data_IF_756677265195
#
_entry.id   IF_756677265195
#
_cell.length_a   1.000
_cell.length_b   1.000
_cell.length_c   1.000
_cell.angle_alpha   90.00
_cell.angle_beta   90.00
_cell.angle_gamma   90.00
#
_symmetry.space_group_name_H-M   'P 1'
#
loop_
_entity.id
_entity.type
_entity.pdbx_description
1 polymer ?
#
# COMPACT_ATOMS: atom_id res chain seq x y z
N UNK A 1 6.15 12.16 12.73
CA UNK A 1 5.21 11.72 11.96
C UNK A 1 4.55 10.46 12.62
N UNK A 2 3.12 10.66 11.92
CA UNK A 2 2.63 9.73 12.94
C UNK A 2 1.79 8.83 11.88
N UNK A 3 1.51 7.46 12.16
CA UNK A 3 0.76 6.71 10.91
C UNK A 3 -0.85 6.64 11.49
N UNK A 4 -1.41 6.18 10.56
CA UNK A 4 -3.14 6.21 10.90
C UNK A 4 -3.57 4.66 9.77
N UNK A 5 -4.69 4.36 10.52
CA UNK A 5 -5.38 3.49 9.62
C UNK A 5 -6.54 3.87 8.68
N UNK A 6 -6.33 3.73 7.30
CA UNK A 6 -7.27 4.42 6.32
C UNK A 6 -7.92 2.93 5.23
N UNK A 7 -8.83 2.82 4.67
CA UNK A 7 -9.31 2.28 3.94
C UNK A 7 -8.48 1.98 2.61
N UNK A 8 -8.23 1.13 1.77
CA UNK A 8 -7.69 1.07 0.58
C UNK A 8 -8.27 2.38 -0.57
N UNK A 9 -9.02 2.14 -0.61
CA UNK A 9 -10.09 3.50 -1.14
C UNK A 9 -9.54 4.83 -1.35
N UNK A 10 -9.08 5.30 -0.21
CA UNK A 10 -8.61 6.41 0.09
C UNK A 10 -6.93 6.81 0.03
N UNK A 11 -6.24 5.34 -0.32
CA UNK A 11 -4.89 6.26 -0.64
C UNK A 11 -4.58 6.86 -1.93
N UNK A 12 -3.53 7.49 -2.02
CA UNK A 12 -3.43 8.51 -3.39
C UNK A 12 -2.15 7.94 -3.46
N UNK A 13 -1.74 8.64 -4.82
CA UNK A 13 -0.36 9.09 -5.21
C UNK A 13 0.69 10.04 -4.48
N UNK A 14 1.66 9.42 -3.90
CA UNK A 14 2.65 10.15 -3.11
C UNK A 14 2.58 9.69 -1.57
N UNK A 15 1.33 9.19 -1.39
CA UNK A 15 1.19 8.47 -0.22
C UNK A 15 2.41 7.32 0.31
N UNK A 16 2.79 7.03 1.81
CA UNK A 16 3.60 6.33 1.96
C UNK A 16 2.81 5.42 3.05
N UNK A 17 2.67 4.02 2.89
CA UNK A 17 2.16 3.05 3.17
C UNK A 17 2.71 1.59 3.54
N UNK A 18 2.19 1.29 4.38
CA UNK A 18 3.05 -0.07 5.08
C UNK A 18 3.24 -1.02 3.75
N UNK A 19 3.19 -1.99 3.64
CA UNK A 19 3.64 -3.23 3.04
C UNK A 19 2.29 -4.48 3.32
N UNK A 20 1.54 -4.68 2.41
CA UNK A 20 0.40 -6.04 3.20
C UNK A 20 1.22 -7.38 3.93
N UNK A 21 2.35 -7.60 3.30
CA UNK A 21 3.41 -8.65 3.76
C UNK A 21 3.31 -8.46 5.28
N UNK A 22 3.69 -7.59 5.62
CA UNK A 22 3.82 -6.88 7.24
C UNK A 22 5.26 -7.35 7.86
N UNK A 23 5.89 -6.03 7.57
CA UNK A 23 7.19 -6.64 8.78
C UNK A 23 8.23 -4.94 8.43
N UNK A 24 7.62 -4.17 8.79
CA UNK A 24 8.27 -2.78 8.78
C UNK A 24 8.39 -2.43 7.89
N UNK A 25 7.94 -2.42 6.60
CA UNK A 25 8.30 -2.22 5.37
C UNK A 25 7.32 -1.40 4.34
N UNK A 26 7.95 0.01 3.89
CA UNK A 26 7.15 0.53 3.56
C UNK A 26 7.22 1.21 2.14
N UNK A 27 6.32 1.81 1.49
CA UNK A 27 6.13 1.73 0.02
C UNK A 27 5.70 3.09 -0.22
N UNK A 28 6.22 4.17 -1.14
CA UNK A 28 5.59 5.30 -1.69
C UNK A 28 4.58 5.06 -2.62
N UNK A 29 3.62 5.09 -3.03
CA UNK A 29 2.82 5.29 -4.04
C UNK A 29 3.02 6.00 -5.09
N UNK A 30 3.31 5.48 -6.41
CA UNK A 30 3.98 5.92 -7.35
C UNK A 30 2.27 5.87 -8.66
N UNK A 31 1.76 4.62 -8.33
CA UNK A 31 0.70 4.22 -9.45
C UNK A 31 -0.47 3.61 -8.49
N UNK A 32 -1.59 3.39 -9.34
CA UNK A 32 -2.99 3.58 -8.87
C UNK A 32 -3.97 2.35 -9.56
N UNK A 33 -3.96 1.61 -9.30
CA UNK A 33 -5.08 0.21 -9.83
C UNK A 33 -5.92 -0.71 -9.17
N UNK A 34 -6.91 -0.94 -10.26
CA UNK A 34 -7.89 -1.56 -9.31
C UNK A 34 -8.07 -2.58 -10.14
N UNK A 35 -8.75 -3.90 -9.48
CA UNK A 35 -8.98 -5.38 -9.87
C UNK A 35 -9.97 -6.23 -8.95
N UNK A 36 -10.61 -7.17 -9.31
CA UNK A 36 -11.49 -8.01 -8.85
C UNK A 36 -11.05 -9.43 -8.05
N UNK A 37 -11.23 -9.61 -7.08
CA UNK A 37 -10.96 -11.16 -6.94
C UNK A 37 -12.15 -12.19 -6.36
N UNK A 38 -12.07 -13.55 -6.86
CA UNK A 38 -12.87 -14.22 -5.86
C UNK A 38 -12.77 -14.42 -4.70
N UNK A 39 -13.79 -14.40 -3.78
CA UNK A 39 -13.84 -14.76 -2.24
C UNK A 39 -14.07 -15.78 -2.25
N UNK A 40 -12.94 -16.12 -1.13
CA UNK A 40 -12.74 -17.42 -0.97
C UNK A 40 -14.17 -18.18 0.08
N UNK A 41 -14.39 -17.15 0.72
CA UNK A 41 -15.96 -17.77 0.95
C UNK A 41 -16.89 -18.35 -0.12
N UNK A 42 -16.57 -18.15 -0.86
CA UNK A 42 -17.23 -18.69 -2.46
C UNK A 42 -18.50 -17.72 -2.61
N UNK A 43 -18.76 -16.35 -1.90
CA UNK A 43 -19.86 -15.47 -2.13
C UNK A 43 -19.77 -15.18 -3.20
N UNK A 44 -21.21 -14.72 -4.05
CA UNK A 44 -21.19 -14.56 -5.21
C UNK A 44 -20.53 -12.96 -5.79
N UNK A 45 -20.52 -12.17 -4.71
CA UNK A 45 -19.70 -10.43 -5.47
C UNK A 45 -18.25 -11.00 -4.78
N UNK A 46 -17.68 -10.67 -5.70
CA UNK A 46 -16.48 -10.29 -5.87
C UNK A 46 -15.61 -9.57 -4.76
N UNK A 47 -14.49 -9.68 -4.78
CA UNK A 47 -13.51 -8.64 -3.31
C UNK A 47 -13.06 -7.52 -4.85
N UNK A 48 -13.73 -6.59 -4.16
CA UNK A 48 -12.93 -4.83 -5.19
C UNK A 48 -11.22 -5.48 -4.41
N UNK A 49 -10.36 -5.37 -5.20
CA UNK A 49 -8.92 -5.07 -4.89
C UNK A 49 -8.10 -3.95 -5.58
N UNK A 50 -7.35 -3.52 -4.83
CA UNK A 50 -6.28 -2.18 -5.09
C UNK A 50 -5.10 -2.30 -4.94
N UNK A 51 -4.75 -2.50 -6.75
CA UNK A 51 -3.03 -2.74 -7.29
C UNK A 51 -2.41 -1.45 -6.63
N UNK A 52 -1.12 -1.10 -5.72
CA UNK A 52 -0.32 0.01 -5.50
C UNK A 52 0.80 -0.13 -6.22
N UNK A 53 1.70 0.69 -6.89
CA UNK A 53 2.54 0.33 -6.91
C UNK A 53 3.73 1.38 -7.07
N UNK A 54 4.99 0.84 -6.48
CA UNK A 54 6.00 1.86 -6.17
C UNK A 54 6.90 1.79 -5.18
N UNK A 55 8.03 2.09 -4.84
CA UNK A 55 9.37 1.53 -4.52
C UNK A 55 9.06 1.91 -2.99
N UNK A 56 10.09 1.06 -2.34
CA UNK A 56 10.79 0.51 -1.04
C UNK A 56 11.05 2.06 -0.37
N UNK A 57 10.52 2.46 0.63
CA UNK A 57 11.23 3.80 1.55
C UNK A 57 10.95 3.52 3.13
N UNK A 58 12.36 4.02 3.36
CA UNK A 58 12.26 4.49 4.68
C UNK A 58 11.61 5.65 5.13
N UNK A 59 10.51 5.44 5.77
CA UNK A 59 9.96 6.92 6.25
C UNK A 59 10.26 7.72 6.76
N UNK A 60 11.56 7.09 7.98
CA UNK A 60 11.78 7.55 9.10
C UNK A 60 13.14 8.35 8.88
N UNK A 61 13.66 8.05 7.26
CA UNK A 61 15.02 8.74 6.93
C UNK A 61 14.68 9.98 6.05
N UNK A 62 15.22 10.68 6.63
CA UNK A 62 15.29 12.40 5.57
C UNK A 62 15.54 12.04 3.99
N UNK A 63 16.24 10.95 3.61
CA UNK A 63 16.53 11.06 1.93
C UNK A 63 16.28 9.52 1.83
N UNK A 64 15.57 9.47 0.70
CA UNK A 64 15.47 8.84 -0.46
C UNK A 64 15.70 6.99 -0.24
N UNK A 65 15.24 6.35 -1.00
CA UNK A 65 14.94 4.86 -1.43
C UNK A 65 16.47 4.04 -0.64
N UNK A 66 15.45 2.70 0.03
CA UNK A 66 16.48 2.42 0.42
C UNK A 66 17.59 0.75 -0.36
N UNK A 67 18.78 1.72 -0.04
CA UNK A 67 19.72 1.02 -1.07
C UNK A 67 20.04 1.02 -2.60
N UNK A 68 20.35 0.48 -3.10
CA UNK A 68 20.71 0.16 -4.50
C UNK A 68 19.58 -0.19 -5.59
N UNK A 69 18.01 -0.62 -4.62
CA UNK A 69 17.09 -1.05 -5.04
C UNK A 69 16.04 -0.61 -5.37
N UNK A 70 16.13 0.42 -6.30
CA UNK A 70 14.60 0.76 -6.68
C UNK A 70 14.20 -0.16 -7.22
N UNK A 71 13.23 -0.76 -6.29
CA UNK A 71 12.95 -2.34 -7.45
C UNK A 71 11.23 -1.77 -6.90
N UNK A 72 10.60 -0.74 -7.90
CA UNK A 72 9.23 -0.69 -7.92
C UNK A 72 8.40 -1.93 -8.15
N UNK A 73 7.74 -2.38 -6.99
CA UNK A 73 6.87 -3.95 -6.90
C UNK A 73 5.45 -3.06 -6.95
N UNK A 74 4.41 -4.25 -7.27
CA UNK A 74 3.13 -3.82 -7.03
C UNK A 74 2.52 -5.35 -6.12
N UNK A 75 1.71 -4.28 -5.19
CA UNK A 75 0.92 -4.63 -3.61
C UNK A 75 -0.20 -4.59 -3.63
N UNK A 76 -1.07 -5.29 -2.91
CA UNK A 76 -2.21 -5.63 -3.35
C UNK A 76 -2.76 -5.19 -2.10
N UNK A 77 -4.13 -4.78 -1.76
CA UNK A 77 -4.94 -4.94 -0.90
C UNK A 77 -6.34 -5.17 -1.08
N UNK A 78 -7.17 -5.97 -0.38
CA UNK A 78 -8.71 -5.95 -0.66
C UNK A 78 -9.44 -5.20 -0.08
N UNK A 79 -10.70 -4.55 -0.33
CA UNK A 79 -10.99 -3.64 0.17
C UNK A 79 -11.22 -3.33 1.68
N UNK A 80 -11.60 -4.72 1.97
CA UNK A 80 -11.80 -4.67 3.48
C UNK A 80 -10.54 -4.86 4.53
N UNK A 81 -9.23 -4.71 3.87
CA UNK A 81 -8.13 -4.59 4.07
C UNK A 81 -7.97 -3.10 5.17
N UNK A 82 -7.35 -3.01 6.49
CA UNK A 82 -7.08 -1.57 6.40
C UNK A 82 -5.44 -1.35 5.96
N UNK A 83 -5.17 -0.29 5.14
CA UNK A 83 -3.95 0.22 5.05
C UNK A 83 -3.50 1.21 6.14
N UNK A 84 -2.42 0.62 6.81
CA UNK A 84 -1.55 1.60 7.55
C UNK A 84 -0.71 2.68 6.61
N UNK A 85 -0.84 4.12 6.37
CA UNK A 85 -0.49 5.38 6.24
C UNK A 85 0.53 6.04 6.64
N UNK A 86 1.40 6.68 6.79
CA UNK A 86 2.40 7.41 7.24
C UNK A 86 1.58 9.03 6.87
N UNK A 87 1.34 9.82 8.29
CA UNK A 87 0.77 11.03 7.64
C UNK A 87 2.09 12.29 8.46
N UNK A 88 2.57 13.35 7.48
CA UNK A 88 3.32 14.57 7.69
C UNK A 88 2.21 15.41 8.59
N UNK A 89 2.96 15.25 10.01
CA UNK A 89 2.78 16.47 10.70
C UNK A 89 3.06 17.93 10.73
#
# INVERSE_FOLDING_TARGET
MQSESVAAADIRVGDTIQDPGGSNTWRRVEDLGYDTQPREDHAPEPWMVYAFIGPLVDPFADFGVVGNQATSDRFIFREDQPVTRVTAS
#
